data_IF_836679541462
#
_entry.id   IF_836679541462
#
_cell.length_a   1.000
_cell.length_b   1.000
_cell.length_c   1.000
_cell.angle_alpha   90.00
_cell.angle_beta   90.00
_cell.angle_gamma   90.00
#
_symmetry.space_group_name_H-M   'P 1'
#
loop_
_entity.id
_entity.type
_entity.pdbx_description
1 polymer ?
#
# COMPACT_ATOMS: atom_id res chain seq x y z
N UNK A 1 16.01 -22.94 37.71
CA UNK A 1 15.42 -23.92 38.52
C UNK A 1 14.40 -23.44 39.42
N UNK A 2 13.16 -23.01 38.56
CA UNK A 2 11.77 -22.41 39.20
C UNK A 2 11.00 -23.45 39.21
N UNK A 3 10.38 -23.66 40.71
CA UNK A 3 9.17 -24.13 41.16
C UNK A 3 7.69 -23.42 40.91
N UNK A 4 6.86 -24.22 40.18
CA UNK A 4 5.71 -23.29 40.66
C UNK A 4 4.77 -23.63 41.99
N UNK A 5 4.03 -22.70 42.50
CA UNK A 5 3.11 -22.82 43.72
C UNK A 5 2.26 -23.68 43.62
N UNK A 6 1.64 -24.01 44.83
CA UNK A 6 0.48 -25.32 44.70
C UNK A 6 -0.61 -24.86 44.19
N UNK A 7 -1.50 -26.16 43.92
CA UNK A 7 -2.66 -25.98 43.88
C UNK A 7 -3.66 -26.44 45.24
N UNK A 8 -4.89 -25.82 45.50
CA UNK A 8 -5.51 -26.07 46.82
C UNK A 8 -6.88 -26.82 45.75
N UNK A 9 -6.82 -27.96 46.33
CA UNK A 9 -8.65 -28.25 45.78
C UNK A 9 -9.49 -28.23 46.78
N UNK A 10 -10.35 -27.82 46.12
CA UNK A 10 -11.85 -27.60 46.90
C UNK A 10 -13.11 -27.69 45.97
N UNK A 11 -13.79 -28.85 46.67
CA UNK A 11 -14.76 -29.85 46.03
C UNK A 11 -15.90 -29.67 47.08
N UNK A 12 -17.36 -29.52 46.16
CA UNK A 12 -17.94 -28.77 46.54
C UNK A 12 -19.59 -29.24 45.52
N UNK A 13 -20.46 -30.81 45.48
CA UNK A 13 -21.10 -31.41 45.79
C UNK A 13 -22.33 -31.02 44.75
N UNK A 14 -22.69 -31.96 43.84
CA UNK A 14 -23.94 -31.81 42.95
C UNK A 14 -25.23 -32.23 43.58
N UNK A 15 -26.08 -31.32 43.12
CA UNK A 15 -27.84 -31.27 43.65
C UNK A 15 -28.65 -31.09 42.38
N UNK A 16 -29.97 -31.88 41.82
CA UNK A 16 -30.37 -31.18 40.99
C UNK A 16 -31.56 -30.51 41.05
N UNK A 17 -32.22 -29.32 40.48
CA UNK A 17 -33.42 -29.11 40.25
C UNK A 17 -33.76 -28.46 38.55
N UNK A 18 -34.72 -29.23 38.26
CA UNK A 18 -35.56 -29.27 37.07
C UNK A 18 -36.03 -27.36 36.97
N UNK A 19 -36.08 -26.89 35.71
CA UNK A 19 -37.43 -26.68 34.77
C UNK A 19 -37.51 -25.38 34.26
N UNK A 20 -37.52 -25.31 32.72
CA UNK A 20 -39.00 -24.63 32.32
C UNK A 20 -37.94 -23.20 31.64
N UNK A 21 -37.39 -23.24 30.18
CA UNK A 21 -37.27 -22.29 29.23
C UNK A 21 -38.58 -21.10 29.31
N UNK A 22 -37.97 -20.26 29.14
CA UNK A 22 -38.61 -18.82 28.17
C UNK A 22 -37.85 -18.14 27.36
N UNK A 23 -37.97 -17.93 26.32
CA UNK A 23 -37.74 -17.36 25.10
C UNK A 23 -35.82 -16.88 25.02
N UNK A 24 -35.43 -17.49 23.88
CA UNK A 24 -34.53 -17.10 23.22
C UNK A 24 -34.91 -16.43 22.18
N UNK A 25 -34.88 -15.28 22.06
CA UNK A 25 -35.64 -13.56 21.21
C UNK A 25 -34.18 -12.58 20.64
N UNK A 26 -33.55 -13.59 20.80
CA UNK A 26 -32.13 -12.31 19.57
C UNK A 26 -30.93 -12.84 19.23
N UNK A 27 -31.77 -14.03 18.95
CA UNK A 27 -30.59 -14.75 17.79
C UNK A 27 -30.47 -14.47 15.94
N UNK A 28 -31.61 -13.67 16.22
CA UNK A 28 -31.64 -13.76 14.43
C UNK A 28 -30.94 -12.40 13.40
N UNK A 29 -30.78 -10.91 14.77
CA UNK A 29 -30.20 -10.11 14.52
C UNK A 29 -28.71 -10.51 14.30
N UNK A 30 -27.96 -10.82 15.23
CA UNK A 30 -26.45 -11.80 15.82
C UNK A 30 -25.68 -12.14 14.43
N UNK A 31 -26.81 -13.16 13.89
CA UNK A 31 -26.63 -14.36 12.97
C UNK A 31 -26.52 -13.27 11.20
N UNK A 32 -27.64 -12.79 11.06
CA UNK A 32 -27.53 -11.60 10.11
C UNK A 32 -26.41 -10.77 9.97
N UNK A 33 -26.16 -10.43 11.55
CA UNK A 33 -24.62 -9.19 10.86
C UNK A 33 -23.68 -9.54 11.05
N UNK A 34 -23.06 -11.13 11.71
CA UNK A 34 -21.86 -11.66 11.38
C UNK A 34 -22.10 -12.56 10.12
N UNK A 35 -23.17 -12.92 9.56
CA UNK A 35 -22.76 -13.07 7.96
C UNK A 35 -22.51 -11.84 7.09
N UNK A 36 -23.24 -10.74 7.49
CA UNK A 36 -22.18 -9.47 6.10
C UNK A 36 -21.33 -9.20 7.38
N UNK A 37 -20.62 -9.33 7.78
CA UNK A 37 -19.42 -9.27 8.64
C UNK A 37 -18.55 -9.89 7.96
N UNK A 38 -18.89 -11.52 7.54
CA UNK A 38 -18.23 -12.48 7.20
C UNK A 38 -17.71 -12.11 5.56
N UNK A 39 -19.23 -11.61 5.12
CA UNK A 39 -18.72 -11.33 3.79
C UNK A 39 -18.00 -10.24 3.46
N UNK A 40 -18.13 -8.90 4.20
CA UNK A 40 -17.06 -8.23 3.82
C UNK A 40 -15.79 -8.33 4.54
N UNK A 41 -15.54 -9.55 5.21
CA UNK A 41 -14.19 -10.39 5.00
C UNK A 41 -13.92 -10.74 3.88
N UNK A 42 -14.35 -11.27 3.54
CA UNK A 42 -14.16 -12.01 2.26
C UNK A 42 -13.58 -11.21 0.98
N UNK A 43 -14.95 -9.87 0.98
CA UNK A 43 -14.56 -9.06 -0.03
C UNK A 43 -13.31 -8.32 0.07
N UNK A 44 -12.91 -7.73 1.24
CA UNK A 44 -11.68 -7.25 1.91
C UNK A 44 -10.56 -8.41 1.47
N UNK A 45 -10.68 -9.68 1.87
CA UNK A 45 -9.21 -10.89 0.85
C UNK A 45 -9.49 -10.46 -0.17
N UNK A 46 -10.13 -10.74 -0.74
CA UNK A 46 -10.36 -10.67 -2.54
C UNK A 46 -9.44 -9.36 -2.72
N UNK A 47 -9.26 -8.29 -2.51
CA UNK A 47 -9.22 -6.92 -2.59
C UNK A 47 -7.78 -6.86 -2.12
N UNK A 48 -7.23 -7.41 -1.38
CA UNK A 48 -6.05 -7.36 -0.52
C UNK A 48 -4.97 -8.40 -1.19
N UNK A 49 -5.43 -9.33 -1.34
CA UNK A 49 -4.73 -10.39 -2.54
C UNK A 49 -4.50 -9.88 -4.07
N UNK A 50 -5.35 -8.44 -4.92
CA UNK A 50 -5.60 -8.05 -5.72
C UNK A 50 -4.19 -7.68 -5.69
N UNK A 51 -4.27 -6.45 -4.82
CA UNK A 51 -3.31 -5.48 -4.02
C UNK A 51 -2.15 -5.62 -4.22
N UNK A 52 -2.11 -6.97 -3.74
CA UNK A 52 -0.70 -7.31 -3.35
C UNK A 52 0.02 -8.10 -5.00
N UNK A 53 -1.04 -8.46 -5.72
CA UNK A 53 -0.55 -8.64 -7.04
C UNK A 53 -0.06 -7.59 -7.97
N UNK A 54 -0.97 -6.54 -7.72
CA UNK A 54 -1.00 -5.29 -8.26
C UNK A 54 0.61 -4.08 -7.95
N UNK A 55 0.79 -4.54 -6.86
CA UNK A 55 1.86 -3.88 -6.32
C UNK A 55 3.34 -4.68 -6.64
N UNK A 56 3.03 -5.96 -6.66
CA UNK A 56 4.29 -7.13 -6.65
C UNK A 56 4.89 -6.74 -7.88
N UNK A 57 3.74 -6.99 -8.95
CA UNK A 57 3.88 -6.47 -10.44
C UNK A 57 4.58 -5.16 -10.86
N UNK A 58 3.97 -3.80 -10.18
CA UNK A 58 4.41 -3.07 -10.62
C UNK A 58 6.06 -2.57 -10.11
N UNK A 59 6.27 -3.44 -8.60
CA UNK A 59 7.54 -3.31 -8.13
C UNK A 59 8.48 -3.93 -9.01
N UNK A 60 8.42 -5.28 -9.41
CA UNK A 60 8.88 -5.80 -10.20
C UNK A 60 9.35 -5.59 -12.01
N UNK A 61 8.36 -4.67 -12.36
CA UNK A 61 9.09 -3.79 -13.25
C UNK A 61 10.14 -2.82 -12.80
N UNK A 62 9.84 -2.27 -12.00
CA UNK A 62 10.90 -1.18 -11.54
C UNK A 62 11.81 -1.46 -11.06
N UNK A 63 11.85 -3.08 -11.15
CA UNK A 63 13.44 -3.50 -10.58
C UNK A 63 14.11 -3.76 -11.91
N UNK A 64 13.11 -4.36 -12.22
CA UNK A 64 13.85 -5.17 -13.80
C UNK A 64 14.46 -3.15 -14.45
N UNK A 65 13.52 -2.75 -14.51
CA UNK A 65 14.10 -1.15 -14.92
C UNK A 65 15.43 -0.95 -14.65
N UNK A 66 15.38 -0.62 -13.02
CA UNK A 66 16.67 -0.61 -12.34
C UNK A 66 18.07 -1.22 -12.47
N UNK A 67 17.61 -2.74 -12.74
CA UNK A 67 18.89 -3.59 -13.10
C UNK A 67 19.62 -2.69 -14.72
N UNK A 68 18.29 -2.75 -15.61
CA UNK A 68 18.94 -1.91 -16.81
C UNK A 68 19.58 -0.57 -16.65
N UNK A 69 18.96 -0.05 -15.66
CA UNK A 69 19.89 1.38 -15.28
C UNK A 69 20.96 1.48 -14.87
N UNK A 70 21.39 0.00 -13.99
CA UNK A 70 22.45 -0.10 -13.32
C UNK A 70 23.93 -0.62 -14.47
N UNK A 71 23.75 -0.72 -15.74
CA UNK A 71 24.40 -0.90 -17.13
C UNK A 71 25.49 -0.19 -17.26
N UNK A 72 26.94 -0.58 -16.98
CA UNK A 72 28.31 0.41 -16.46
C UNK A 72 28.02 1.80 -17.71
N UNK A 73 27.69 0.80 -19.19
CA UNK A 73 27.73 1.98 -20.60
C UNK A 73 27.00 2.75 -20.82
N UNK A 74 25.78 2.96 -19.42
CA UNK A 74 24.66 3.73 -19.52
C UNK A 74 24.16 4.74 -18.71
N UNK A 75 24.77 4.07 -17.37
CA UNK A 75 24.58 4.81 -16.16
C UNK A 75 24.63 6.15 -15.83
N UNK A 76 25.34 6.77 -16.40
CA UNK A 76 25.60 8.27 -16.79
C UNK A 76 25.10 9.07 -17.67
N UNK A 77 24.23 8.04 -18.48
CA UNK A 77 23.42 8.97 -19.73
C UNK A 77 22.25 10.27 -18.93
N UNK A 78 21.98 11.32 -19.21
CA UNK A 78 21.25 12.05 -18.52
C UNK A 78 19.53 11.43 -18.61
N UNK A 79 19.16 10.37 -19.22
CA UNK A 79 17.74 10.03 -19.27
C UNK A 79 17.82 8.66 -18.51
N UNK A 80 19.22 8.33 -18.18
CA UNK A 80 19.18 6.98 -16.75
C UNK A 80 19.18 8.07 -15.54
N UNK A 81 20.20 8.83 -15.06
CA UNK A 81 20.53 9.84 -14.27
C UNK A 81 18.29 10.21 -13.76
N UNK A 82 17.98 10.23 -14.50
CA UNK A 82 16.22 10.93 -14.30
C UNK A 82 15.62 10.04 -14.10
N UNK A 83 15.64 8.68 -14.77
CA UNK A 83 14.87 7.54 -13.82
C UNK A 83 15.36 7.10 -12.65
N UNK A 84 16.80 7.04 -12.68
CA UNK A 84 16.92 6.78 -11.09
C UNK A 84 16.73 8.02 -10.12
N UNK A 85 16.40 9.36 -10.68
CA UNK A 85 15.92 9.86 -9.61
C UNK A 85 14.22 9.52 -9.09
N UNK A 86 13.81 9.21 -10.18
CA UNK A 86 12.27 8.63 -10.01
C UNK A 86 12.10 7.09 -9.50
N UNK A 87 13.03 6.26 -9.64
CA UNK A 87 13.15 5.15 -9.04
C UNK A 87 13.35 5.56 -6.95
N UNK A 88 14.32 6.31 -6.90
CA UNK A 88 14.92 6.28 -5.78
C UNK A 88 13.85 7.40 -4.69
N UNK A 89 13.03 7.72 -5.54
CA UNK A 89 12.44 9.00 -4.62
C UNK A 89 11.90 8.14 -3.28
N UNK A 90 11.85 9.10 -2.00
CA UNK A 90 11.43 8.87 -0.62
C UNK A 90 10.07 8.70 -0.93
N UNK A 91 9.48 9.95 -1.33
CA UNK A 91 7.93 9.97 -1.26
C UNK A 91 7.18 9.75 -2.52
N UNK A 92 6.25 9.03 -2.71
CA UNK A 92 5.31 8.68 -4.18
C UNK A 92 4.88 10.25 -4.47
N UNK A 93 5.40 11.50 -4.02
CA UNK A 93 5.12 12.43 -4.52
C UNK A 93 5.43 13.17 -6.02
N UNK A 94 4.39 13.93 -6.42
CA UNK A 94 4.25 13.96 -7.79
C UNK A 94 6.16 15.00 -8.75
N UNK A 95 6.11 15.41 -7.30
CA UNK A 95 7.40 16.32 -7.54
C UNK A 95 8.83 15.50 -8.18
N UNK A 96 8.43 14.25 -7.78
CA UNK A 96 9.72 12.91 -8.07
C UNK A 96 10.32 13.01 -10.08
N UNK A 97 8.67 13.28 -10.69
CA UNK A 97 8.64 12.83 -11.98
C UNK A 97 9.14 14.15 -12.33
N UNK A 98 8.26 15.85 -11.81
CA UNK A 98 9.09 17.26 -12.16
C UNK A 98 10.49 17.40 -12.17
N UNK A 99 11.22 16.99 -11.05
CA UNK A 99 12.20 17.05 -11.19
C UNK A 99 13.22 16.10 -11.73
N UNK A 100 13.12 15.35 -12.65
CA UNK A 100 13.34 14.06 -13.10
C UNK A 100 13.16 14.66 -14.82
N UNK A 101 12.37 15.25 -15.23
CA UNK A 101 12.03 16.01 -15.98
C UNK A 101 13.04 17.26 -16.35
N UNK A 102 13.09 17.97 -15.50
CA UNK A 102 14.36 19.31 -15.15
C UNK A 102 15.75 19.21 -15.51
N UNK A 103 16.07 17.62 -14.45
CA UNK A 103 17.46 17.18 -14.95
C UNK A 103 18.07 17.19 -16.24
N UNK A 104 16.68 15.78 -16.83
CA UNK A 104 16.44 15.64 -18.54
C UNK A 104 16.41 17.33 -19.06
N UNK A 105 15.75 18.19 -18.86
CA UNK A 105 16.14 19.31 -19.76
C UNK A 105 17.29 20.11 -19.56
N UNK A 106 17.71 20.00 -18.22
CA UNK A 106 19.29 20.71 -18.31
C UNK A 106 20.23 20.43 -19.42
N UNK A 107 20.32 18.79 -18.94
CA UNK A 107 21.25 18.14 -20.02
C UNK A 107 20.96 18.60 -21.11
N UNK A 108 19.96 18.27 -22.11
CA UNK A 108 19.58 18.52 -23.12
C UNK A 108 20.15 19.50 -23.88
N UNK A 109 20.19 20.78 -23.48
CA UNK A 109 20.11 22.25 -23.41
C UNK A 109 18.46 22.77 -23.96
N UNK A 110 17.46 21.66 -23.34
CA UNK A 110 16.66 22.31 -24.42
C UNK A 110 15.31 23.37 -23.36
N UNK A 111 16.27 23.88 -22.72
CA UNK A 111 16.07 25.09 -21.53
C UNK A 111 15.08 27.19 -22.60
N UNK A 112 14.19 26.61 -22.80
CA UNK A 112 13.32 27.94 -23.05
C UNK A 112 13.70 28.78 -24.27
N UNK A 113 12.80 28.70 -25.55
CA UNK A 113 13.52 29.49 -26.21
C UNK A 113 11.47 30.15 -25.69
N UNK A 114 11.07 30.34 -24.97
CA UNK A 114 9.95 31.73 -24.94
C UNK A 114 10.29 32.92 -25.20
N UNK A 115 11.23 33.28 -26.28
CA UNK A 115 11.55 34.59 -26.82
C UNK A 115 9.96 35.04 -26.79
N UNK A 116 9.60 36.23 -26.65
CA UNK A 116 8.58 37.54 -26.64
C UNK A 116 8.72 38.01 -27.93
N UNK A 117 7.52 38.19 -28.75
CA UNK A 117 6.77 39.26 -29.36
C UNK A 117 5.53 38.51 -29.03
N UNK A 118 4.36 39.56 -29.08
CA UNK A 118 4.52 40.94 -29.53
C UNK A 118 4.00 41.95 -29.18
N UNK A 119 5.04 43.19 -28.31
CA UNK A 119 4.50 44.64 -27.99
C UNK A 119 4.70 44.98 -29.44
N UNK A 120 4.20 45.73 -29.73
CA UNK A 120 4.01 47.35 -31.31
C UNK A 120 2.95 46.37 -32.17
N UNK A 121 2.57 46.68 -32.55
CA UNK A 121 1.59 47.94 -32.98
C UNK A 121 0.45 48.35 -33.12
N UNK A 122 0.90 49.89 -32.47
CA UNK A 122 -0.48 50.74 -32.07
C UNK A 122 0.44 52.03 -33.53
N UNK A 123 -0.13 52.07 -34.54
CA UNK A 123 -0.24 53.47 -35.03
C UNK A 123 -1.34 53.73 -36.22
#
# INVERSE_FOLDING_TARGET
MHQPPPVTTSNKTFGPKQAKSHAVGGGSNSSAEVQALSKELEDLKVSVDLLEKERDFYFTKLRDVEILCQTPEIDDLPIVVAVKKILYAVDANESALEEAQECLSQSLGLGAEEVEQEAETQT
#
